data_IF_993470285001
#
_entry.id   IF_993470285001
#
_cell.length_a   1.000
_cell.length_b   1.000
_cell.length_c   1.000
_cell.angle_alpha   90.00
_cell.angle_beta   90.00
_cell.angle_gamma   90.00
#
_symmetry.space_group_name_H-M   'P 1'
#
loop_
_entity.id
_entity.type
_entity.pdbx_description
1 polymer ?
#
# COMPACT_ATOMS: atom_id res chain seq x y z
N UNK A 1 7.41 9.23 12.20
CA UNK A 1 7.13 10.32 10.94
C UNK A 1 7.85 9.74 9.87
N UNK A 2 9.54 9.64 9.75
CA UNK A 2 9.40 9.10 8.76
C UNK A 2 9.02 8.68 7.64
N UNK A 3 8.98 6.95 7.74
CA UNK A 3 7.65 5.64 7.28
C UNK A 3 6.51 6.52 6.47
N UNK A 4 5.94 7.71 7.19
CA UNK A 4 4.75 8.54 5.95
C UNK A 4 4.91 9.04 5.28
N UNK A 5 6.37 9.88 5.39
CA UNK A 5 6.93 10.57 4.03
C UNK A 5 7.16 9.49 3.06
N UNK A 6 7.68 8.44 3.64
CA UNK A 6 8.51 7.64 2.49
C UNK A 6 7.23 6.92 1.35
N UNK A 7 5.99 6.70 2.55
CA UNK A 7 4.54 6.25 1.89
C UNK A 7 4.12 6.54 1.04
N UNK A 8 3.75 8.16 1.30
CA UNK A 8 3.45 9.07 0.48
C UNK A 8 4.21 9.30 -0.96
N UNK A 9 5.53 9.32 -0.89
CA UNK A 9 6.59 9.64 -1.82
C UNK A 9 6.23 8.13 -3.00
N UNK A 10 6.22 6.69 -2.26
CA UNK A 10 5.85 5.62 -2.61
C UNK A 10 4.92 5.99 -3.57
N UNK A 11 3.53 6.36 -3.09
CA UNK A 11 2.09 6.91 -3.19
C UNK A 11 2.36 7.65 -4.95
N UNK A 12 2.82 8.85 -4.62
CA UNK A 12 3.13 9.48 -5.49
C UNK A 12 3.89 9.55 -6.66
N UNK A 13 4.72 8.14 -6.65
CA UNK A 13 5.69 8.00 -7.56
C UNK A 13 4.85 7.27 -8.41
N UNK A 14 4.39 5.95 -7.93
CA UNK A 14 3.11 4.57 -7.96
C UNK A 14 2.64 5.57 -9.12
N UNK A 15 1.82 6.78 -9.06
CA UNK A 15 0.75 7.16 -9.48
C UNK A 15 0.91 8.07 -10.62
N UNK A 16 2.05 8.35 -10.83
CA UNK A 16 2.83 8.98 -12.05
C UNK A 16 3.65 8.34 -12.89
N UNK A 17 3.49 6.77 -12.69
CA UNK A 17 4.28 5.53 -13.22
C UNK A 17 5.71 5.42 -13.37
N UNK A 18 6.39 6.28 -12.46
CA UNK A 18 7.53 6.43 -11.84
C UNK A 18 7.90 5.51 -10.90
N UNK A 19 7.60 4.50 -10.51
CA UNK A 19 8.03 3.69 -9.46
C UNK A 19 8.36 2.43 -9.85
N UNK A 20 9.94 2.41 -9.74
CA UNK A 20 11.16 0.86 -10.09
C UNK A 20 10.85 0.19 -8.73
N UNK A 21 11.40 -1.00 -8.95
CA UNK A 21 11.60 -1.96 -8.28
C UNK A 21 12.82 -2.19 -8.34
N UNK A 22 14.07 -2.49 -7.55
CA UNK A 22 15.12 -3.54 -7.84
C UNK A 22 15.23 -4.40 -7.01
N UNK A 23 15.29 -5.95 -7.53
CA UNK A 23 15.00 -7.22 -6.56
C UNK A 23 16.23 -7.77 -6.95
N UNK A 24 17.03 -8.27 -5.89
CA UNK A 24 18.31 -9.00 -5.27
C UNK A 24 18.38 -10.29 -5.20
N UNK A 25 19.42 -11.23 -5.03
CA UNK A 25 19.33 -12.52 -4.92
C UNK A 25 18.25 -13.00 -3.58
N UNK A 26 18.52 -12.21 -2.85
CA UNK A 26 17.99 -12.40 -1.61
C UNK A 26 16.15 -13.17 -1.61
N UNK A 27 15.87 -12.19 -3.16
CA UNK A 27 14.30 -12.67 -3.01
C UNK A 27 14.26 -14.10 -3.51
N UNK A 28 15.20 -14.35 -4.79
CA UNK A 28 15.25 -15.59 -5.51
C UNK A 28 15.85 -16.93 -4.40
N UNK A 29 16.42 -16.62 -3.16
CA UNK A 29 16.78 -17.19 -2.10
C UNK A 29 15.75 -17.97 -1.45
N UNK A 30 14.53 -17.32 -1.34
CA UNK A 30 13.30 -17.83 -0.49
C UNK A 30 12.52 -18.53 -1.42
N UNK A 31 13.08 -19.12 -2.61
CA UNK A 31 12.76 -20.14 -4.02
C UNK A 31 13.65 -21.08 -3.82
N UNK A 32 14.97 -20.98 -2.71
CA UNK A 32 15.63 -22.40 -2.95
C UNK A 32 17.00 -22.00 -3.81
N UNK A 33 16.85 -21.27 -4.48
CA UNK A 33 18.41 -20.76 -5.66
C UNK A 33 19.60 -20.15 -4.05
N UNK A 34 20.62 -21.15 -5.00
CA UNK A 34 22.07 -20.68 -4.00
C UNK A 34 22.32 -19.30 -4.06
N UNK A 35 22.64 -19.32 -2.56
CA UNK A 35 23.59 -17.74 -2.50
C UNK A 35 24.92 -17.75 -3.04
N UNK A 36 25.27 -16.28 -3.04
CA UNK A 36 26.06 -16.06 -3.95
C UNK A 36 27.82 -16.58 -3.38
N UNK A 37 27.63 -16.55 -1.99
CA UNK A 37 28.66 -17.17 -1.31
C UNK A 37 28.50 -18.34 -1.00
N UNK A 38 27.52 -19.39 -1.49
CA UNK A 38 27.44 -20.64 -1.89
C UNK A 38 28.01 -20.82 -3.39
N UNK A 39 27.77 -20.39 -4.29
CA UNK A 39 28.33 -20.86 -5.43
C UNK A 39 29.86 -20.49 -5.42
N UNK A 40 30.54 -19.10 -4.94
CA UNK A 40 31.60 -19.00 -4.99
C UNK A 40 32.68 -20.40 -3.77
N UNK A 41 31.95 -20.42 -2.78
CA UNK A 41 32.58 -21.72 -1.96
C UNK A 41 32.40 -22.81 -2.98
N UNK A 42 31.70 -23.74 -3.73
CA UNK A 42 31.90 -24.50 -4.39
C UNK A 42 33.39 -24.61 -5.40
N UNK A 43 33.23 -22.73 -5.94
CA UNK A 43 34.41 -22.87 -7.07
C UNK A 43 35.56 -22.93 -5.98
N UNK A 44 35.15 -21.85 -5.10
CA UNK A 44 36.27 -21.97 -4.36
C UNK A 44 37.35 -23.52 -3.91
N UNK A 45 36.55 -24.19 -3.19
CA UNK A 45 36.90 -25.95 -2.79
C UNK A 45 37.05 -26.69 -4.22
N UNK A 46 36.81 -26.66 -5.32
CA UNK A 46 37.04 -27.55 -6.75
C UNK A 46 38.78 -26.90 -6.90
N UNK A 47 39.09 -26.02 -6.63
CA UNK A 47 40.28 -24.99 -6.98
C UNK A 47 41.31 -25.23 -5.69
N UNK A 48 41.25 -25.68 -4.31
CA UNK A 48 41.94 -25.85 -3.75
C UNK A 48 41.92 -24.18 -2.90
N UNK A 49 41.15 -23.06 -2.99
CA UNK A 49 41.37 -21.75 -2.83
C UNK A 49 40.94 -22.00 -1.13
N UNK A 50 41.65 -21.43 -0.42
CA UNK A 50 41.61 -21.17 0.92
C UNK A 50 41.11 -19.80 1.42
N UNK A 51 39.91 -19.86 2.07
CA UNK A 51 38.77 -18.50 2.53
C UNK A 51 38.85 -19.60 4.19
N UNK A 52 38.18 -18.46 4.85
CA UNK A 52 37.86 -18.42 6.24
C UNK A 52 36.17 -18.52 6.38
N UNK A 53 36.29 -19.03 7.36
CA UNK A 53 35.27 -19.73 7.97
C UNK A 53 34.74 -19.35 9.64
N UNK A 54 33.04 -19.00 9.42
CA UNK A 54 32.77 -18.32 10.79
C UNK A 54 32.43 -19.34 11.90
N UNK A 55 32.22 -19.27 13.04
CA UNK A 55 31.74 -20.34 13.94
C UNK A 55 30.45 -21.33 13.63
N UNK A 56 29.88 -21.16 13.00
CA UNK A 56 28.88 -22.07 12.28
C UNK A 56 29.26 -22.97 10.89
N UNK A 57 30.47 -22.58 10.61
CA UNK A 57 30.81 -23.49 9.43
C UNK A 57 30.19 -23.13 7.94
N UNK A 58 29.90 -21.09 7.82
CA UNK A 58 29.88 -20.89 6.77
C UNK A 58 30.94 -20.39 6.22
N UNK A 59 31.27 -20.00 5.08
CA UNK A 59 32.56 -19.45 4.52
C UNK A 59 32.27 -17.68 4.42
N UNK A 60 32.96 -17.35 5.02
CA UNK A 60 33.07 -15.86 4.73
C UNK A 60 34.39 -15.39 3.66
N UNK A 61 33.62 -14.74 2.77
CA UNK A 61 34.29 -14.09 1.85
C UNK A 61 34.70 -12.62 2.02
N UNK A 62 35.55 -12.08 1.55
CA UNK A 62 36.22 -10.30 1.26
C UNK A 62 34.99 -9.84 -0.25
N UNK A 63 34.96 -8.83 -0.01
CA UNK A 63 34.11 -8.19 -1.36
C UNK A 63 35.28 -8.46 -2.53
N UNK A 64 36.57 -8.39 -2.44
CA UNK A 64 38.03 -8.59 -3.42
C UNK A 64 37.84 -10.28 -3.79
N UNK A 65 37.50 -11.04 -2.52
CA UNK A 65 37.35 -12.76 -2.98
C UNK A 65 35.76 -12.98 -3.75
N UNK A 66 34.90 -12.45 -3.35
CA UNK A 66 33.89 -12.51 -4.01
C UNK A 66 34.05 -12.52 -6.04
N UNK A 67 35.02 -11.83 -6.48
CA UNK A 67 35.07 -11.41 -7.46
C UNK A 67 36.45 -12.39 -8.19
N UNK A 68 37.69 -12.25 -7.30
CA UNK A 68 38.68 -13.05 -7.16
C UNK A 68 38.64 -14.68 -7.59
N UNK A 69 38.09 -15.53 -7.00
CA UNK A 69 37.49 -16.51 -7.44
C UNK A 69 37.00 -16.85 -8.52
N UNK A 70 36.08 -16.38 -8.71
CA UNK A 70 35.61 -16.79 -10.51
C UNK A 70 36.77 -16.18 -11.24
N UNK A 71 37.00 -15.44 -11.17
CA UNK A 71 38.48 -15.30 -11.96
C UNK A 71 39.31 -16.04 -12.19
N UNK A 72 39.74 -16.98 -10.80
CA UNK A 72 40.96 -17.92 -10.63
C UNK A 72 40.41 -19.20 -11.19
N UNK A 73 39.06 -19.36 -11.05
CA UNK A 73 38.10 -20.45 -11.29
C UNK A 73 38.23 -20.66 -12.96
N UNK A 74 37.93 -19.26 -13.24
CA UNK A 74 37.94 -19.60 -15.01
C UNK A 74 39.48 -19.37 -15.58
N UNK A 75 40.27 -19.36 -14.83
CA UNK A 75 42.08 -18.89 -15.42
C UNK A 75 42.14 -20.42 -15.13
N UNK A 76 42.06 -21.21 -14.30
CA UNK A 76 42.32 -22.04 -14.24
C UNK A 76 41.38 -23.67 -14.73
N UNK A 77 40.42 -23.49 -14.96
CA UNK A 77 39.37 -24.48 -15.42
C UNK A 77 39.13 -24.29 -16.80
N UNK A 78 39.19 -22.78 -17.16
CA UNK A 78 39.23 -22.11 -18.60
C UNK A 78 37.45 -22.14 -18.56
N UNK A 79 37.07 -21.39 -20.05
CA UNK A 79 35.85 -20.88 -20.18
C UNK A 79 34.90 -21.98 -19.97
N UNK A 80 34.98 -22.96 -20.41
CA UNK A 80 33.85 -24.15 -20.59
C UNK A 80 33.33 -24.66 -19.32
N UNK A 81 34.20 -24.85 -18.93
CA UNK A 81 33.55 -25.28 -17.44
C UNK A 81 33.28 -24.54 -16.51
N UNK A 82 34.06 -23.23 -16.59
CA UNK A 82 33.54 -21.88 -15.54
C UNK A 82 31.69 -22.11 -16.31
N UNK A 83 31.46 -21.71 -17.33
CA UNK A 83 30.04 -21.50 -17.72
C UNK A 83 29.18 -22.89 -17.08
N UNK A 84 29.52 -24.20 -17.52
CA UNK A 84 29.10 -25.11 -16.75
C UNK A 84 29.19 -25.26 -15.30
N UNK A 85 30.16 -24.85 -14.49
CA UNK A 85 29.59 -24.74 -13.03
C UNK A 85 28.32 -23.69 -12.69
N UNK A 86 28.60 -22.43 -13.65
CA UNK A 86 27.46 -21.90 -13.07
C UNK A 86 26.12 -22.08 -13.67
N UNK A 87 25.63 -22.85 -14.95
CA UNK A 87 24.40 -22.84 -14.94
C UNK A 87 23.92 -24.29 -14.10
N UNK A 88 24.87 -25.07 -13.72
CA UNK A 88 24.54 -25.72 -13.18
C UNK A 88 23.84 -25.99 -12.03
N UNK A 89 23.87 -25.08 -11.49
CA UNK A 89 23.51 -24.10 -9.95
C UNK A 89 22.02 -23.11 -10.00
N UNK A 90 22.19 -23.08 -11.16
CA UNK A 90 20.78 -22.10 -11.88
C UNK A 90 20.01 -22.92 -12.64
N UNK A 91 19.39 -23.85 -12.36
CA UNK A 91 18.32 -25.00 -13.17
C UNK A 91 17.19 -24.73 -13.22
N UNK A 92 16.47 -24.82 -14.31
CA UNK A 92 14.52 -23.84 -14.43
C UNK A 92 14.04 -24.33 -13.20
N UNK A 93 14.20 -25.33 -12.65
CA UNK A 93 12.90 -26.21 -11.63
C UNK A 93 12.53 -25.45 -10.68
N UNK A 94 13.55 -23.84 -10.21
CA UNK A 94 12.58 -23.46 -9.12
C UNK A 94 11.12 -22.73 -9.24
N UNK A 95 10.46 -22.60 -8.58
CA UNK A 95 9.09 -21.70 -8.73
C UNK A 95 9.45 -20.53 -8.22
N UNK A 96 8.24 -19.53 -8.44
CA UNK A 96 7.93 -18.09 -7.89
C UNK A 96 7.34 -18.19 -6.16
N UNK A 97 7.21 -17.61 -5.70
CA UNK A 97 7.17 -17.01 -4.20
C UNK A 97 6.24 -16.07 -3.76
N UNK A 98 5.71 -15.84 -2.99
CA UNK A 98 4.74 -14.74 -2.64
C UNK A 98 5.33 -13.39 -2.85
N UNK A 99 6.90 -13.05 -2.49
CA UNK A 99 7.39 -12.11 -2.15
C UNK A 99 7.50 -11.40 -3.62
N UNK A 100 7.64 -12.36 -4.48
CA UNK A 100 7.30 -11.99 -6.21
C UNK A 100 6.31 -11.27 -6.34
N UNK A 101 4.65 -12.06 -5.78
CA UNK A 101 3.48 -11.81 -6.28
C UNK A 101 3.33 -10.48 -5.44
N UNK A 102 3.87 -9.91 -4.26
CA UNK A 102 3.85 -9.15 -3.70
C UNK A 102 3.99 -7.60 -4.59
N UNK A 103 5.69 -7.74 -4.86
CA UNK A 103 6.69 -7.22 -5.81
C UNK A 103 6.00 -6.67 -6.71
N UNK A 104 4.98 -7.29 -7.70
CA UNK A 104 4.15 -7.07 -9.20
C UNK A 104 3.07 -6.34 -8.52
N UNK A 105 2.83 -6.33 -7.72
CA UNK A 105 1.08 -6.36 -6.79
C UNK A 105 1.80 -4.28 -6.38
N UNK A 106 2.80 -3.95 -6.51
CA UNK A 106 2.91 -2.60 -6.26
C UNK A 106 3.12 -1.73 -7.67
N UNK A 107 2.67 -2.88 -8.89
CA UNK A 107 2.63 -1.96 -10.17
C UNK A 107 4.28 -1.16 -10.89
N UNK A 108 5.31 -1.67 -10.57
CA UNK A 108 5.90 -1.03 -10.80
C UNK A 108 6.51 -0.81 -12.59
N UNK A 109 6.91 0.37 -12.85
CA UNK A 109 7.09 0.51 -13.89
C UNK A 109 8.20 -0.12 -14.89
N UNK A 110 9.17 0.31 -14.09
CA UNK A 110 10.63 -1.14 -14.57
C UNK A 110 11.14 -1.87 -13.45
N UNK A 111 11.39 -2.83 -13.46
CA UNK A 111 12.16 -3.88 -12.56
C UNK A 111 13.00 -4.01 -13.11
N UNK A 112 14.43 -3.78 -11.81
CA UNK A 112 16.06 -4.16 -12.05
C UNK A 112 16.50 -5.86 -11.83
N UNK A 113 17.21 -6.04 -11.67
CA UNK A 113 18.05 -7.08 -10.99
C UNK A 113 19.18 -7.66 -11.49
N UNK A 114 19.92 -8.12 -10.65
CA UNK A 114 21.28 -8.63 -11.22
C UNK A 114 20.97 -9.93 -10.94
N UNK A 115 19.90 -10.53 -11.03
CA UNK A 115 20.13 -12.00 -10.59
C UNK A 115 20.06 -12.64 -12.39
N UNK A 116 20.29 -13.76 -12.91
CA UNK A 116 20.53 -14.41 -13.74
C UNK A 116 19.10 -15.21 -14.24
N UNK A 117 18.33 -16.10 -12.97
CA UNK A 117 17.08 -16.63 -13.12
C UNK A 117 15.86 -15.78 -13.83
N UNK A 118 14.70 -16.42 -13.76
CA UNK A 118 13.96 -16.09 -14.93
C UNK A 118 12.36 -16.17 -14.24
N UNK A 119 12.58 -15.93 -12.86
CA UNK A 119 11.55 -15.96 -11.87
C UNK A 119 10.43 -14.43 -11.81
N UNK A 120 11.38 -13.38 -12.14
CA UNK A 120 10.16 -12.19 -12.66
C UNK A 120 9.75 -12.29 -13.66
N UNK A 121 10.43 -12.76 -14.58
CA UNK A 121 9.33 -12.89 -15.76
C UNK A 121 8.12 -13.39 -15.61
N UNK A 122 8.30 -15.10 -15.25
CA UNK A 122 7.42 -16.21 -14.91
C UNK A 122 6.77 -15.25 -13.95
N UNK A 123 6.81 -14.87 -13.01
CA UNK A 123 5.75 -13.82 -12.37
C UNK A 123 5.31 -12.67 -12.83
N UNK A 124 5.68 -11.90 -13.69
CA UNK A 124 5.18 -10.77 -14.61
C UNK A 124 4.10 -11.89 -15.87
N UNK A 125 4.17 -12.97 -16.57
CA UNK A 125 3.74 -13.21 -16.72
C UNK A 125 2.28 -13.70 -16.55
N UNK A 126 2.52 -14.32 -15.09
CA UNK A 126 1.60 -14.93 -14.35
C UNK A 126 0.64 -13.59 -13.74
N UNK A 127 0.81 -12.41 -13.80
CA UNK A 127 0.20 -11.35 -13.58
C UNK A 127 -0.27 -10.72 -14.72
N UNK A 128 0.09 -11.44 -16.13
CA UNK A 128 -0.51 -10.79 -17.21
C UNK A 128 0.07 -9.22 -17.90
N UNK A 129 1.17 -9.18 -17.26
CA UNK A 129 2.18 -7.56 -16.96
C UNK A 129 3.43 -8.30 -18.64
N UNK A 130 3.34 -7.17 -19.57
CA UNK A 130 4.37 -7.00 -20.79
C UNK A 130 5.12 -6.27 -20.34
N UNK A 131 6.85 -7.42 -20.45
CA UNK A 131 7.84 -6.42 -20.18
C UNK A 131 8.74 -6.38 -20.91
N UNK A 132 9.83 -5.84 -21.61
CA UNK A 132 10.63 -6.26 -22.70
C UNK A 132 11.88 -6.69 -21.58
N UNK A 133 12.60 -7.68 -21.40
CA UNK A 133 13.64 -8.04 -21.27
C UNK A 133 15.39 -7.62 -21.61
N UNK A 134 15.86 -6.70 -20.68
CA UNK A 134 17.08 -6.01 -21.48
C UNK A 134 17.96 -6.62 -20.40
N UNK A 135 19.28 -7.42 -20.93
CA UNK A 135 20.11 -8.58 -20.66
C UNK A 135 21.20 -7.99 -21.21
N UNK A 136 21.36 -7.50 -22.20
CA UNK A 136 22.59 -6.81 -23.37
C UNK A 136 22.21 -5.73 -23.76
N UNK A 137 23.21 -5.38 -24.78
CA UNK A 137 23.18 -4.16 -25.29
C UNK A 137 22.52 -4.43 -26.80
N UNK A 138 22.47 -6.04 -26.96
CA UNK A 138 21.60 -6.22 -28.54
C UNK A 138 20.59 -6.26 -28.31
N UNK A 139 19.72 -6.50 -27.33
CA UNK A 139 18.41 -6.39 -27.37
C UNK A 139 17.58 -5.35 -26.93
N UNK A 140 18.33 -4.53 -26.54
CA UNK A 140 18.18 -2.88 -26.37
C UNK A 140 17.00 -2.69 -27.51
N UNK A 141 17.42 -2.82 -28.67
CA UNK A 141 16.54 -2.07 -30.10
C UNK A 141 15.37 -2.99 -30.42
N UNK A 142 15.73 -3.94 -29.68
CA UNK A 142 14.38 -5.38 -29.91
C UNK A 142 13.09 -5.26 -28.90
N UNK A 143 13.25 -4.19 -27.76
CA UNK A 143 12.21 -4.00 -26.98
C UNK A 143 10.90 -3.52 -27.12
N UNK A 144 9.93 -4.35 -27.26
CA UNK A 144 8.50 -4.51 -28.17
C UNK A 144 7.49 -3.04 -26.81
N UNK A 145 7.98 -3.45 -25.89
CA UNK A 145 7.40 -2.22 -24.59
C UNK A 145 8.00 -1.37 -23.85
N UNK A 146 7.49 -0.22 -23.41
CA UNK A 146 8.71 1.13 -22.78
C UNK A 146 8.71 0.39 -21.10
N UNK A 147 8.13 -0.33 -20.52
CA UNK A 147 8.20 -1.36 -19.61
C UNK A 147 9.27 -2.53 -19.74
N UNK A 148 10.45 -2.22 -18.56
CA UNK A 148 11.63 -3.19 -19.03
C UNK A 148 11.28 -3.88 -17.40
N UNK A 149 12.49 -5.51 -17.86
CA UNK A 149 12.90 -5.70 -17.11
C UNK A 149 14.55 -6.05 -17.60
N UNK A 150 15.00 -5.06 -16.29
CA UNK A 150 16.42 -4.92 -16.75
C UNK A 150 17.26 -5.91 -15.99
N UNK A 151 18.12 -6.91 -16.66
CA UNK A 151 19.11 -7.64 -16.06
C UNK A 151 20.74 -6.98 -16.02
N UNK A 152 20.40 -6.15 -14.94
CA UNK A 152 22.34 -5.04 -15.03
C UNK A 152 23.18 -6.17 -14.93
N UNK A 153 23.69 -7.41 -14.74
CA UNK A 153 24.52 -8.37 -14.87
C UNK A 153 24.31 -9.27 -15.82
N UNK A 154 23.38 -8.82 -16.96
CA UNK A 154 22.71 -9.99 -18.09
C UNK A 154 22.42 -11.17 -17.51
N UNK A 155 22.35 -12.04 -18.32
CA UNK A 155 22.24 -13.65 -17.85
C UNK A 155 22.89 -14.37 -18.72
N UNK A 156 22.52 -16.02 -18.73
CA UNK A 156 23.14 -17.89 -19.42
C UNK A 156 22.77 -17.11 -20.85
N UNK A 157 22.02 -16.74 -21.67
CA UNK A 157 21.76 -16.38 -22.92
C UNK A 157 22.90 -15.53 -24.15
N UNK A 158 23.58 -14.90 -23.21
CA UNK A 158 24.40 -13.54 -23.84
C UNK A 158 26.02 -13.55 -22.85
N UNK A 159 25.80 -12.52 -22.10
CA UNK A 159 27.15 -12.03 -21.78
C UNK A 159 26.49 -11.86 -20.16
N UNK A 160 27.06 -12.04 -19.08
CA UNK A 160 26.99 -12.23 -17.53
C UNK A 160 28.20 -11.42 -16.80
N UNK A 161 27.82 -11.22 -15.84
CA UNK A 161 29.10 -10.32 -15.34
C UNK A 161 29.01 -11.01 -13.60
N UNK A 162 30.37 -12.06 -13.48
CA UNK A 162 30.32 -12.70 -12.20
C UNK A 162 31.99 -12.15 -12.04
N UNK A 163 32.88 -12.85 -12.60
CA UNK A 163 34.41 -12.26 -12.37
C UNK A 163 35.01 -11.17 -12.23
N UNK A 164 35.82 -11.25 -11.61
CA UNK A 164 36.74 -9.74 -11.35
C UNK A 164 36.61 -8.51 -12.90
N UNK A 165 37.22 -9.74 -14.10
CA UNK A 165 37.48 -8.77 -15.14
C UNK A 165 35.84 -8.08 -15.90
N UNK A 166 34.69 -9.24 -16.18
CA UNK A 166 33.64 -8.65 -16.16
C UNK A 166 33.09 -7.40 -15.30
N UNK A 167 33.37 -7.23 -14.21
CA UNK A 167 33.43 -5.67 -13.23
C UNK A 167 34.41 -4.89 -13.85
N UNK A 168 35.35 -4.97 -14.03
CA UNK A 168 36.49 -3.74 -14.48
C UNK A 168 35.82 -3.13 -16.11
N UNK A 169 35.21 -4.13 -17.10
CA UNK A 169 35.15 -3.90 -18.23
C UNK A 169 33.51 -3.85 -18.43
N UNK A 170 32.68 -3.87 -17.56
CA UNK A 170 31.64 -3.59 -17.25
C UNK A 170 30.64 -2.37 -18.04
N UNK A 171 31.22 -1.11 -17.79
CA UNK A 171 30.60 0.10 -18.85
C UNK A 171 30.71 0.52 -20.09
N UNK A 172 32.02 -0.62 -20.87
CA UNK A 172 31.88 -0.67 -21.66
C UNK A 172 31.56 -1.82 -22.41
N UNK A 173 30.91 -3.42 -22.05
CA UNK A 173 30.47 -4.40 -22.37
C UNK A 173 28.72 -3.84 -22.22
N UNK A 174 28.69 -3.21 -21.51
CA UNK A 174 26.90 -3.41 -20.94
C UNK A 174 26.35 -1.72 -20.84
N UNK A 175 27.21 -0.67 -22.23
CA UNK A 175 27.23 0.43 -22.33
C UNK A 175 25.47 0.84 -22.44
N UNK A 176 25.10 0.13 -23.03
CA UNK A 176 23.83 0.70 -23.18
C UNK A 176 22.57 0.19 -21.52
N UNK A 177 23.24 -0.86 -21.13
CA UNK A 177 22.22 -1.46 -20.09
C UNK A 177 22.44 -0.37 -18.99
N UNK A 178 23.91 -0.02 -18.84
CA UNK A 178 24.32 1.17 -17.88
C UNK A 178 23.33 2.57 -18.00
N UNK A 179 23.44 2.73 -18.93
CA UNK A 179 22.68 4.06 -18.90
C UNK A 179 21.31 3.84 -18.86
N UNK A 180 20.26 2.73 -19.23
CA UNK A 180 19.45 2.99 -18.87
C UNK A 180 18.65 2.64 -17.54
N UNK A 181 20.03 2.01 -16.77
CA UNK A 181 19.84 1.96 -15.38
C UNK A 181 20.16 3.25 -14.51
N UNK A 182 21.04 4.17 -15.36
CA UNK A 182 21.58 5.63 -14.66
C UNK A 182 19.95 6.36 -15.26
N UNK A 183 19.25 6.24 -16.38
CA UNK A 183 17.77 6.89 -16.27
C UNK A 183 16.89 6.37 -15.53
N UNK A 184 16.73 5.47 -15.70
CA UNK A 184 16.06 5.22 -14.60
C UNK A 184 16.04 5.65 -13.01
N UNK A 185 17.10 5.56 -12.44
CA UNK A 185 17.66 6.14 -10.79
C UNK A 185 17.38 7.61 -11.09
N UNK A 186 17.71 8.59 -12.30
CA UNK A 186 17.61 9.76 -12.89
C UNK A 186 16.15 10.30 -12.13
N UNK A 187 15.21 9.08 -12.86
CA UNK A 187 13.45 10.04 -13.28
C UNK A 187 12.94 9.01 -12.21
N UNK A 188 12.66 7.59 -12.04
CA UNK A 188 12.01 7.14 -11.16
C UNK A 188 12.33 6.90 -9.76
N UNK A 189 11.80 6.91 -9.04
CA UNK A 189 11.96 6.01 -7.21
C UNK A 189 11.95 4.83 -7.26
N UNK A 190 12.95 4.15 -6.92
CA UNK A 190 13.64 2.74 -6.83
C UNK A 190 12.99 2.10 -5.44
N UNK A 191 12.83 1.39 -5.32
CA UNK A 191 12.69 0.50 -4.64
C UNK A 191 13.81 -0.61 -4.25
N UNK A 192 14.77 -0.70 -3.55
CA UNK A 192 15.60 -2.34 -3.51
C UNK A 192 14.88 -2.99 -2.27
N UNK A 193 14.75 -4.49 -3.20
CA UNK A 193 14.38 -5.37 -2.15
C UNK A 193 15.05 -6.36 -2.21
N UNK A 194 15.29 -7.09 -1.57
CA UNK A 194 16.72 -8.50 -1.51
C UNK A 194 17.63 -8.61 -1.65
N UNK A 195 17.98 -7.51 -1.52
CA UNK A 195 19.48 -6.75 -2.20
C UNK A 195 20.49 -6.55 -0.99
N UNK A 196 21.49 -7.12 -1.50
CA UNK A 196 22.95 -6.44 -0.98
C UNK A 196 23.44 -5.24 -1.12
N UNK A 197 23.29 -4.34 -0.62
CA UNK A 197 24.22 -2.79 -1.02
C UNK A 197 25.39 -2.97 -1.53
N UNK A 198 26.35 -4.02 -1.52
CA UNK A 198 27.64 -3.88 -1.50
C UNK A 198 28.63 -3.95 -3.10
N UNK A 199 26.85 -4.35 -4.07
CA UNK A 199 27.60 -4.46 -5.85
C UNK A 199 28.16 -2.87 -5.87
N UNK A 200 29.86 -3.32 -6.53
CA UNK A 200 30.19 -2.01 -6.71
C UNK A 200 29.76 -1.37 -8.06
N UNK A 201 29.18 -2.15 -9.31
CA UNK A 201 28.67 -1.23 -10.02
C UNK A 201 27.60 -0.28 -9.73
N UNK A 202 26.43 -1.18 -8.98
CA UNK A 202 24.80 -0.60 -8.30
C UNK A 202 25.53 0.80 -7.58
N UNK A 203 26.85 0.84 -6.78
CA UNK A 203 26.83 1.94 -6.24
C UNK A 203 27.85 2.66 -6.99
N UNK A 204 28.38 2.97 -8.18
CA UNK A 204 28.73 3.93 -9.16
C UNK A 204 27.94 4.45 -9.52
N UNK A 205 27.14 3.50 -10.68
CA UNK A 205 25.89 4.46 -10.94
C UNK A 205 25.04 5.21 -10.18
N UNK A 206 24.56 5.10 -8.33
CA UNK A 206 24.09 5.79 -7.69
C UNK A 206 24.59 6.73 -7.58
N UNK A 207 25.76 6.70 -7.27
CA UNK A 207 26.77 8.06 -7.16
C UNK A 207 27.10 8.89 -8.27
N UNK A 208 27.09 8.45 -9.20
CA UNK A 208 26.84 9.59 -10.77
C UNK A 208 25.99 9.93 -10.48
N UNK A 209 24.61 9.40 -10.63
CA UNK A 209 23.08 9.90 -10.56
C UNK A 209 23.15 10.96 -10.03
N UNK A 210 23.62 10.64 -8.40
CA UNK A 210 23.17 12.07 -7.11
C UNK A 210 24.44 13.21 -7.68
N UNK A 211 25.51 12.88 -8.49
CA UNK A 211 26.10 13.72 -8.63
C UNK A 211 25.48 14.89 -9.61
N UNK A 212 25.28 13.99 -10.75
CA UNK A 212 24.54 14.74 -11.99
C UNK A 212 22.80 15.35 -11.87
N UNK A 213 22.65 15.06 -10.69
CA UNK A 213 21.30 15.46 -10.02
C UNK A 213 20.90 16.46 -9.22
N UNK A 214 22.25 16.36 -8.40
CA UNK A 214 22.64 17.31 -7.24
C UNK A 214 21.58 17.74 -6.51
N UNK A 215 20.95 18.73 -6.38
CA UNK A 215 19.20 19.35 -5.54
C UNK A 215 18.36 18.34 -5.88
N UNK A 216 18.45 17.85 -7.07
CA UNK A 216 16.74 16.95 -7.59
C UNK A 216 17.05 15.64 -7.59
N UNK A 217 18.18 14.94 -6.94
CA UNK A 217 18.30 13.58 -6.91
C UNK A 217 17.10 12.72 -5.86
N UNK A 218 16.11 11.94 -7.01
CA UNK A 218 15.44 10.60 -6.31
C UNK A 218 16.05 9.96 -5.34
N UNK A 219 15.96 10.30 -4.18
CA UNK A 219 16.73 8.77 -2.75
C UNK A 219 15.75 7.48 -3.16
N UNK A 220 16.35 6.81 -3.57
CA UNK A 220 16.18 5.90 -3.58
C UNK A 220 15.56 4.70 -1.92
N UNK A 221 14.67 3.67 -2.24
CA UNK A 221 14.55 3.31 -0.87
C UNK A 221 14.86 1.88 -0.44
N UNK A 222 15.49 1.75 0.60
CA UNK A 222 16.14 0.64 0.66
C UNK A 222 15.16 -0.07 2.01
N UNK A 223 14.86 -1.77 1.40
CA UNK A 223 14.20 -2.86 2.65
C UNK A 223 15.03 -3.31 2.69
N UNK A 224 15.47 -3.04 3.99
CA UNK A 224 16.27 -3.57 5.07
C UNK A 224 15.91 -4.94 6.08
N UNK A 225 16.63 -6.18 5.87
CA UNK A 225 15.96 -7.37 6.11
C UNK A 225 17.15 -8.05 7.44
N UNK A 226 16.76 -8.75 8.19
CA UNK A 226 17.42 -9.72 8.84
C UNK A 226 17.92 -8.63 10.41
N UNK A 227 18.76 -8.92 11.49
CA UNK A 227 18.88 -7.95 12.05
C UNK A 227 18.54 -6.68 12.58
N UNK A 228 18.27 -5.88 12.89
CA UNK A 228 17.85 -4.40 13.14
C UNK A 228 19.26 -3.56 13.44
N UNK A 229 18.75 -2.90 12.38
CA UNK A 229 19.83 -1.83 12.05
C UNK A 229 20.43 -0.96 12.89
N UNK A 230 21.55 -0.45 13.10
CA UNK A 230 21.66 0.32 14.11
C UNK A 230 21.74 2.15 14.05
N UNK A 231 21.25 2.78 14.55
CA UNK A 231 21.30 4.62 14.34
C UNK A 231 22.53 4.93 13.28
N UNK A 232 24.15 4.33 14.14
CA UNK A 232 24.80 4.72 13.01
C UNK A 232 24.60 4.41 11.33
N UNK A 233 24.08 2.90 11.45
CA UNK A 233 24.38 2.75 10.11
C UNK A 233 23.11 3.21 8.81
N UNK A 234 22.00 3.53 10.45
CA UNK A 234 20.75 4.23 9.04
C UNK A 234 21.50 5.18 8.98
N UNK A 235 21.81 6.45 9.70
CA UNK A 235 22.57 7.52 8.71
C UNK A 235 23.74 7.53 8.17
N UNK A 236 24.62 6.20 7.88
CA UNK A 236 25.54 6.18 7.19
C UNK A 236 24.76 6.24 6.00
N UNK A 237 23.92 5.17 5.57
CA UNK A 237 23.61 5.06 4.27
C UNK A 237 22.13 5.96 4.33
N UNK A 238 21.90 7.23 4.97
CA UNK A 238 20.99 8.41 4.31
C UNK A 238 22.29 9.23 3.75
N UNK A 239 23.39 9.38 4.38
CA UNK A 239 24.38 10.63 4.20
C UNK A 239 25.07 10.33 2.73
N UNK A 240 24.57 8.58 2.14
CA UNK A 240 25.23 7.83 0.84
C UNK A 240 23.96 8.09 0.56
N UNK A 241 22.80 8.92 0.76
CA UNK A 241 21.75 8.90 -0.65
C UNK A 241 20.76 7.85 -1.03
N UNK A 242 20.47 6.70 0.63
CA UNK A 242 19.66 6.04 0.50
C UNK A 242 18.37 5.89 1.77
N UNK A 243 17.08 5.99 1.65
CA UNK A 243 16.48 6.28 2.81
C UNK A 243 16.09 4.30 3.09
N UNK A 244 16.07 4.09 4.41
CA UNK A 244 15.99 2.89 4.96
C UNK A 244 14.69 2.44 4.96
N UNK A 245 14.09 1.63 4.91
CA UNK A 245 12.99 0.21 5.78
C UNK A 245 13.30 -0.47 5.93
N UNK A 246 13.26 -0.44 7.74
CA UNK A 246 13.59 -1.38 8.12
C UNK A 246 12.44 -2.82 8.43
N UNK A 247 12.42 -3.76 8.22
CA UNK A 247 11.76 -4.45 8.08
C UNK A 247 11.06 -5.16 9.56
N UNK A 248 11.74 -5.38 10.68
CA UNK A 248 11.92 -4.99 11.51
C UNK A 248 10.88 -4.17 12.74
N UNK A 249 10.88 -3.07 12.01
CA UNK A 249 9.55 -2.14 12.62
C UNK A 249 8.34 -2.77 12.34
N UNK A 250 8.33 -3.75 11.37
CA UNK A 250 6.56 -3.88 10.76
C UNK A 250 6.17 -5.48 11.43
N UNK A 251 7.44 -6.40 11.79
CA UNK A 251 7.59 -7.72 12.40
C UNK A 251 7.78 -7.88 13.90
N UNK A 252 8.11 -9.15 14.29
CA UNK A 252 8.87 -9.37 15.55
C UNK A 252 10.05 -10.73 14.92
N UNK A 253 9.14 -11.33 13.36
CA UNK A 253 9.95 -12.14 12.68
C UNK A 253 10.87 -12.33 12.38
N UNK A 254 12.09 -13.08 12.68
CA UNK A 254 13.38 -13.27 12.14
C UNK A 254 13.21 -13.75 10.89
N UNK A 255 12.20 -15.01 10.28
CA UNK A 255 12.03 -14.99 9.23
C UNK A 255 12.09 -14.56 7.83
N UNK A 256 12.97 -14.15 7.36
CA UNK A 256 13.23 -13.33 5.82
C UNK A 256 11.83 -13.33 4.97
N UNK A 257 11.57 -14.33 4.43
CA UNK A 257 10.21 -14.37 4.07
C UNK A 257 8.90 -13.90 4.50
N UNK A 258 8.60 -13.59 5.67
CA UNK A 258 7.77 -12.83 6.88
C UNK A 258 7.88 -11.85 6.87
N UNK A 259 9.45 -11.06 7.21
CA UNK A 259 9.81 -9.92 6.72
C UNK A 259 9.65 -9.23 5.38
N UNK A 260 10.00 -9.51 4.39
CA UNK A 260 9.58 -8.90 3.18
C UNK A 260 7.82 -8.98 3.52
N UNK A 261 6.79 -10.05 2.86
CA UNK A 261 6.02 -10.18 3.14
C UNK A 261 5.06 -8.83 3.83
N UNK A 262 5.37 -9.05 5.36
CA UNK A 262 5.10 -7.90 6.02
C UNK A 262 5.31 -6.66 5.78
N UNK A 263 6.03 -6.04 4.93
CA UNK A 263 6.71 -4.67 4.60
C UNK A 263 6.00 -4.35 3.19
N UNK A 264 6.25 -5.57 2.71
CA UNK A 264 5.34 -4.96 1.26
C UNK A 264 3.94 -4.71 1.35
N UNK A 265 3.17 -6.08 2.35
CA UNK A 265 1.83 -5.62 2.63
C UNK A 265 1.21 -4.47 3.23
N UNK A 266 2.47 -3.59 4.27
CA UNK A 266 2.19 -2.47 4.72
C UNK A 266 2.27 -1.44 3.64
N UNK A 267 3.29 -1.39 2.56
CA UNK A 267 3.26 -0.59 1.56
C UNK A 267 2.01 -0.81 0.97
N UNK A 268 1.51 -1.84 0.39
CA UNK A 268 0.53 -1.90 -0.30
C UNK A 268 -0.84 -1.66 0.08
N UNK A 269 -0.93 -1.90 1.96
CA UNK A 269 -2.34 -2.12 2.65
C UNK A 269 -2.17 -0.66 3.73
N UNK A 270 -1.01 0.58 3.00
CA UNK A 270 -1.25 1.13 3.97
C UNK A 270 -2.52 2.37 4.43
N UNK A 271 -3.38 2.41 2.80
CA UNK A 271 -4.41 2.91 3.17
C UNK A 271 -5.48 2.19 3.65
N UNK A 272 -5.18 1.13 3.89
CA UNK A 272 -6.13 0.53 4.85
C UNK A 272 -5.64 0.54 6.42
N UNK A 273 -4.75 0.79 6.93
CA UNK A 273 -4.21 1.14 8.00
C UNK A 273 -4.47 2.81 8.08
N UNK A 274 -4.67 3.50 7.13
CA UNK A 274 -5.07 4.58 7.42
C UNK A 274 -6.05 4.90 7.99
N UNK A 275 -6.18 4.68 9.13
CA UNK A 275 -7.70 5.45 9.99
C UNK A 275 -8.28 6.68 9.61
N UNK A 276 -7.93 7.42 8.89
CA UNK A 276 -8.11 8.70 7.94
C UNK A 276 -9.09 8.43 6.67
N UNK A 277 -8.28 7.30 6.00
CA UNK A 277 -8.98 7.35 5.00
C UNK A 277 -10.16 6.26 4.64
N UNK A 278 -10.33 5.16 5.86
CA UNK A 278 -11.53 4.89 6.16
C UNK A 278 -12.54 5.61 6.98
N UNK A 279 -12.45 6.80 7.54
CA UNK A 279 -12.82 7.88 8.23
C UNK A 279 -13.56 8.82 7.32
N UNK A 280 -12.65 8.45 6.30
CA UNK A 280 -13.25 9.81 5.12
C UNK A 280 -14.28 8.93 4.34
N UNK A 281 -14.08 7.76 4.00
CA UNK A 281 -15.18 6.63 3.89
C UNK A 281 -16.41 6.83 4.30
N UNK A 282 -16.12 6.95 5.36
CA UNK A 282 -17.54 6.54 6.85
C UNK A 282 -18.15 8.14 6.55
N UNK A 283 -17.30 9.04 6.57
CA UNK A 283 -18.20 10.08 6.79
C UNK A 283 -18.62 10.97 5.36
N UNK A 284 -17.95 10.36 4.45
CA UNK A 284 -18.87 10.44 2.84
C UNK A 284 -19.84 9.69 2.98
N UNK A 285 -19.87 8.79 3.70
CA UNK A 285 -21.23 7.53 3.27
C UNK A 285 -22.43 8.21 3.94
N UNK A 286 -22.00 9.02 5.39
CA UNK A 286 -23.46 9.29 6.03
C UNK A 286 -23.25 10.82 5.62
N UNK A 287 -22.30 11.15 4.89
CA UNK A 287 -22.83 12.60 4.57
C UNK A 287 -23.66 12.48 3.12
N UNK A 288 -23.16 11.80 2.07
CA UNK A 288 -24.18 11.63 1.12
C UNK A 288 -25.42 11.19 1.40
N UNK A 289 -25.83 10.03 2.69
CA UNK A 289 -27.01 10.06 2.75
C UNK A 289 -27.98 11.19 3.91
N UNK A 290 -27.17 11.97 4.02
CA UNK A 290 -28.34 12.86 4.47
C UNK A 290 -28.04 14.68 4.13
N UNK A 291 -27.05 14.86 3.07
CA UNK A 291 -26.95 16.06 2.70
C UNK A 291 -28.23 16.37 1.49
N UNK A 292 -29.23 15.15 1.37
CA UNK A 292 -30.37 15.51 0.04
C UNK A 292 -31.72 16.18 0.57
N UNK A 293 -31.53 15.75 2.14
CA UNK A 293 -32.58 16.16 3.42
C UNK A 293 -31.92 17.75 4.88
N UNK A 294 -31.05 18.16 4.18
CA UNK A 294 -30.27 18.97 5.14
C UNK A 294 -30.83 19.75 5.54
N UNK A 295 -31.93 20.52 4.51
CA UNK A 295 -32.89 22.06 4.35
C UNK A 295 -34.17 21.70 5.39
N UNK A 296 -34.34 20.43 5.88
CA UNK A 296 -35.47 20.31 6.57
C UNK A 296 -35.09 20.69 7.74
N UNK A 297 -36.38 21.17 8.51
CA UNK A 297 -36.28 22.10 10.27
C UNK A 297 -36.30 20.45 10.92
N UNK A 298 -37.10 19.83 10.44
CA UNK A 298 -37.76 18.53 11.54
C UNK A 298 -37.34 17.22 10.53
N UNK A 299 -36.91 16.04 11.25
CA UNK A 299 -36.87 14.73 10.53
C UNK A 299 -37.70 13.98 10.98
N UNK A 300 -38.77 13.16 10.62
CA UNK A 300 -39.28 12.24 11.47
C UNK A 300 -38.43 10.60 10.98
N UNK A 301 -38.65 10.35 12.16
CA UNK A 301 -38.93 8.66 11.82
C UNK A 301 -38.71 8.09 10.83
N UNK A 302 -40.27 7.90 10.22
CA UNK A 302 -39.94 7.40 9.10
C UNK A 302 -38.83 7.87 7.48
N UNK A 303 -38.64 8.88 8.01
CA UNK A 303 -37.58 9.55 6.84
C UNK A 303 -35.98 8.75 7.05
N UNK A 304 -35.33 8.98 8.36
CA UNK A 304 -34.98 8.51 9.04
C UNK A 304 -34.71 6.76 8.70
N UNK A 305 -35.47 6.25 9.11
CA UNK A 305 -35.24 5.19 8.89
C UNK A 305 -35.47 4.54 6.89
N UNK A 306 -35.93 5.16 6.52
CA UNK A 306 -35.95 4.77 4.93
C UNK A 306 -34.72 5.58 4.29
N UNK A 307 -33.87 6.28 4.81
CA UNK A 307 -32.42 6.67 4.69
C UNK A 307 -31.62 5.42 4.45
N UNK A 308 -31.51 4.89 5.97
CA UNK A 308 -30.85 3.95 6.46
C UNK A 308 -31.64 2.78 6.23
N UNK A 309 -32.04 2.49 5.51
CA UNK A 309 -32.96 1.12 5.22
C UNK A 309 -31.89 0.05 4.88
N UNK A 310 -32.41 -1.15 6.05
CA UNK A 310 -32.02 -2.46 6.57
C UNK A 310 -30.32 -2.29 6.72
N UNK A 311 -29.31 -0.73 7.27
CA UNK A 311 -28.28 -0.92 8.00
C UNK A 311 -29.16 -0.14 9.33
N UNK A 312 -29.17 1.08 9.45
CA UNK A 312 -29.62 1.72 10.75
C UNK A 312 -31.52 1.82 11.32
N UNK A 313 -31.89 1.49 12.12
CA UNK A 313 -33.38 2.10 12.15
C UNK A 313 -33.15 2.74 13.50
N UNK A 314 -33.77 4.01 13.52
CA UNK A 314 -34.35 5.38 14.89
C UNK A 314 -35.66 3.94 15.37
N UNK A 315 -35.35 3.63 16.74
CA UNK A 315 -36.11 2.92 17.44
C UNK A 315 -37.67 4.28 18.02
N UNK A 316 -38.57 3.42 18.27
CA UNK A 316 -39.47 3.92 19.31
C UNK A 316 -39.12 5.13 21.14
N UNK A 317 -37.79 4.70 21.05
CA UNK A 317 -37.12 5.18 22.14
C UNK A 317 -36.15 6.28 21.67
N UNK A 318 -35.66 6.39 20.51
CA UNK A 318 -35.25 7.55 19.46
C UNK A 318 -33.88 6.92 19.76
N UNK A 319 -33.50 6.01 19.92
CA UNK A 319 -32.02 5.09 19.68
C UNK A 319 -31.56 4.96 18.20
N UNK A 320 -30.70 5.08 17.65
CA UNK A 320 -30.12 4.65 16.57
C UNK A 320 -29.92 2.83 16.94
N UNK A 321 -30.51 2.02 16.50
CA UNK A 321 -30.23 0.76 15.74
C UNK A 321 -29.18 0.38 14.88
N UNK A 322 -28.38 -0.51 15.37
CA UNK A 322 -27.29 -0.71 13.99
C UNK A 322 -27.95 -2.37 13.57
N UNK A 323 -28.57 -2.51 12.21
CA UNK A 323 -29.16 -3.62 11.86
C UNK A 323 -28.55 -4.21 11.44
N UNK A 324 -27.00 -4.04 10.87
CA UNK A 324 -25.92 -5.08 10.43
C UNK A 324 -25.79 -6.43 10.68
N UNK A 325 -26.00 -7.03 10.35
CA UNK A 325 -25.59 -8.49 11.21
C UNK A 325 -24.45 -8.74 11.10
N UNK A 326 -23.56 -9.46 12.04
CA UNK A 326 -22.38 -10.12 12.35
C UNK A 326 -22.73 -11.78 11.66
N UNK A 327 -22.63 -12.24 10.72
CA UNK A 327 -22.47 -13.86 10.93
C UNK A 327 -20.67 -13.92 10.47
N UNK A 328 -20.40 -14.76 11.55
CA UNK A 328 -19.05 -15.45 11.79
C UNK A 328 -19.68 -17.02 10.88
N UNK A 329 -19.25 -17.24 10.03
CA UNK A 329 -18.81 -18.52 9.56
C UNK A 329 -17.48 -18.90 9.69
N UNK A 330 -17.09 -19.98 10.73
CA UNK A 330 -15.91 -20.59 10.56
C UNK A 330 -15.85 -21.73 10.01
N UNK A 331 -15.36 -21.37 8.87
CA UNK A 331 -15.14 -22.28 7.91
C UNK A 331 -13.64 -22.89 7.49
N UNK A 332 -13.49 -24.28 8.04
CA UNK A 332 -12.57 -25.12 7.57
C UNK A 332 -13.09 -25.71 6.10
N UNK A 333 -12.14 -25.48 5.16
CA UNK A 333 -11.55 -25.77 3.87
C UNK A 333 -13.42 -26.62 3.20
N UNK A 334 -13.28 -25.85 2.21
CA UNK A 334 -14.40 -26.84 0.86
C UNK A 334 -15.97 -25.92 1.12
N UNK A 335 -16.26 -24.95 -0.35
CA UNK A 335 -17.36 -24.72 -0.18
C UNK A 335 -17.75 -23.44 -0.91
N UNK A 336 -18.01 -23.37 -1.92
CA UNK A 336 -18.53 -21.73 -2.38
C UNK A 336 -20.08 -21.46 -1.83
N UNK A 337 -20.42 -20.15 -1.33
CA UNK A 337 -21.83 -18.88 -1.36
C UNK A 337 -21.68 -19.47 0.74
N UNK A 338 -21.25 -17.95 0.74
CA UNK A 338 -21.81 -16.94 2.15
C UNK A 338 -22.06 -16.03 1.76
N UNK A 339 -23.14 -14.72 1.21
CA UNK A 339 -22.95 -13.86 1.77
C UNK A 339 -22.42 -12.88 2.95
N UNK A 340 -21.18 -12.01 2.61
CA UNK A 340 -20.35 -11.36 3.64
C UNK A 340 -22.00 -10.13 3.72
N UNK A 341 -22.51 -10.19 4.59
CA UNK A 341 -22.92 -9.30 5.49
C UNK A 341 -21.81 -8.59 6.18
N UNK A 342 -21.18 -7.16 5.92
CA UNK A 342 -20.46 -6.26 6.02
C UNK A 342 -21.40 -5.99 7.56
N UNK A 343 -20.48 -5.75 8.47
CA UNK A 343 -20.93 -4.74 9.64
C UNK A 343 -20.68 -3.72 9.34
N UNK A 344 -21.67 -2.75 9.34
CA UNK A 344 -21.20 -1.11 8.88
C UNK A 344 -21.60 -0.32 10.14
N UNK A 345 -20.15 0.22 11.07
CA UNK A 345 -20.72 0.84 12.36
C UNK A 345 -20.42 2.15 12.48
N UNK A 346 -20.57 2.74 11.23
CA UNK A 346 -19.92 4.22 10.90
C UNK A 346 -20.54 5.38 11.96
N UNK A 347 -21.94 5.11 12.21
CA UNK A 347 -22.41 5.68 13.63
C UNK A 347 -22.05 5.87 14.72
N UNK A 348 -21.56 4.27 15.03
CA UNK A 348 -20.94 4.21 16.37
C UNK A 348 -19.44 4.93 16.54
N UNK A 349 -18.61 4.84 15.43
CA UNK A 349 -17.27 5.18 15.16
C UNK A 349 -17.18 6.99 14.90
N UNK A 350 -17.96 7.13 14.15
CA UNK A 350 -18.45 8.76 14.23
C UNK A 350 -18.91 9.69 15.64
N UNK A 351 -19.55 8.99 16.34
CA UNK A 351 -19.57 9.03 17.57
C UNK A 351 -18.54 8.98 18.55
N UNK A 352 -17.71 7.75 18.67
CA UNK A 352 -16.58 7.75 19.23
C UNK A 352 -15.77 8.49 19.08
N UNK A 353 -15.32 9.11 17.67
CA UNK A 353 -13.86 9.83 17.26
C UNK A 353 -15.04 11.37 16.46
N UNK A 354 -15.66 11.97 17.07
CA UNK A 354 -16.19 13.27 16.67
C UNK A 354 -15.13 14.33 16.01
N UNK A 355 -13.98 14.21 17.30
CA UNK A 355 -13.01 15.65 17.36
C UNK A 355 -12.11 15.03 15.96
N UNK A 356 -11.86 13.68 15.68
CA UNK A 356 -11.33 13.50 14.56
C UNK A 356 -11.36 13.69 12.98
N UNK A 357 -13.17 13.09 13.26
CA UNK A 357 -14.30 13.79 11.96
C UNK A 357 -14.13 15.20 12.04
N UNK A 358 -14.03 16.06 12.81
CA UNK A 358 -14.19 17.27 12.44
C UNK A 358 -12.89 17.96 12.05
N UNK A 359 -11.52 17.05 12.25
CA UNK A 359 -10.32 17.92 11.37
C UNK A 359 -9.93 17.27 10.32
N UNK A 360 -11.04 16.34 10.07
CA UNK A 360 -11.00 15.78 8.78
C UNK A 360 -11.70 16.78 7.50
N UNK A 361 -13.13 16.54 7.86
CA UNK A 361 -14.25 17.91 7.56
C UNK A 361 -15.13 18.18 8.09
N UNK A 362 -15.11 19.48 8.51
CA UNK A 362 -15.95 20.29 9.45
C UNK A 362 -17.16 20.40 9.07
N UNK A 363 -16.94 20.63 7.27
CA UNK A 363 -18.46 21.11 6.78
C UNK A 363 -19.43 19.87 7.21
N UNK A 364 -18.75 18.56 6.54
CA UNK A 364 -19.83 17.69 6.63
C UNK A 364 -20.08 17.01 7.98
N UNK A 365 -19.17 17.34 8.98
CA UNK A 365 -19.31 16.62 9.93
C UNK A 365 -20.85 17.42 10.80
N UNK A 366 -20.61 18.68 10.91
CA UNK A 366 -21.80 19.71 11.06
C UNK A 366 -23.47 19.49 10.65
N UNK A 367 -23.16 19.25 9.22
CA UNK A 367 -24.51 18.42 8.85
C UNK A 367 -25.02 17.06 9.22
N UNK A 368 -24.08 16.18 9.45
CA UNK A 368 -24.61 15.18 9.97
C UNK A 368 -25.21 15.27 11.62
N UNK A 369 -24.44 16.17 12.32
CA UNK A 369 -24.70 16.51 13.18
C UNK A 369 -26.13 17.12 14.10
N UNK A 370 -26.17 18.18 12.44
CA UNK A 370 -27.49 18.53 12.59
C UNK A 370 -28.65 17.60 12.06
N UNK A 371 -28.62 16.83 11.48
CA UNK A 371 -29.41 16.11 10.65
C UNK A 371 -29.66 14.98 12.19
N UNK A 372 -28.43 14.33 12.45
CA UNK A 372 -29.08 13.41 14.31
C UNK A 372 -29.30 14.36 15.26
N UNK A 373 -29.69 15.39 15.25
CA UNK A 373 -30.40 16.79 16.04
C UNK A 373 -31.57 17.29 15.42
N UNK A 374 -32.15 17.08 14.19
CA UNK A 374 -33.24 17.09 13.88
C UNK A 374 -34.43 16.05 13.96
N UNK A 375 -33.33 14.96 13.89
CA UNK A 375 -34.29 13.69 13.85
C UNK A 375 -34.76 13.12 15.14
N UNK A 376 -34.09 14.06 16.60
CA UNK A 376 -34.56 13.67 18.13
C UNK A 376 -33.55 12.19 18.65
N UNK A 377 -32.60 11.43 17.70
CA UNK A 377 -31.89 10.57 17.82
C UNK A 377 -30.75 10.81 19.33
N UNK A 378 -31.34 9.52 19.49
CA UNK A 378 -30.13 9.42 20.72
C UNK A 378 -29.09 8.32 20.42
N UNK A 379 -28.15 8.20 20.69
CA UNK A 379 -27.39 7.31 20.39
C UNK A 379 -27.29 5.97 22.07
N UNK A 380 -27.74 5.03 21.53
CA UNK A 380 -27.32 4.07 22.78
C UNK A 380 -25.52 3.03 22.96
N UNK A 381 -24.79 3.91 23.81
CA UNK A 381 -23.85 2.58 24.16
C UNK A 381 -23.43 3.19 25.56
N UNK A 382 -22.87 2.19 26.46
CA UNK A 382 -22.85 2.19 27.69
C UNK A 382 -23.05 3.25 29.14
N UNK A 383 -22.50 4.08 28.48
CA UNK A 383 -22.63 5.52 28.76
C UNK A 383 -22.94 6.61 27.81
N UNK A 384 -24.30 7.06 27.70
CA UNK A 384 -24.23 8.24 26.91
C UNK A 384 -24.78 9.41 28.13
N UNK A 385 -24.17 10.58 27.62
CA UNK A 385 -25.19 12.15 27.74
C UNK A 385 -24.97 12.88 26.80
N UNK A 386 -26.05 13.31 25.87
CA UNK A 386 -25.80 15.06 25.77
C UNK A 386 -27.61 14.91 25.48
N UNK A 387 -27.94 16.81 25.90
CA UNK A 387 -29.18 16.82 26.35
C UNK A 387 -30.10 16.59 25.08
N UNK A 388 -31.79 16.50 26.26
CA UNK A 388 -33.02 16.98 25.49
C UNK A 388 -32.69 18.13 24.86
N UNK A 389 -33.13 18.56 23.65
CA UNK A 389 -33.59 19.44 23.11
C UNK A 389 -34.63 19.71 23.48
N UNK A 390 -35.73 20.33 24.29
CA UNK A 390 -36.85 21.05 24.65
C UNK A 390 -37.85 21.26 22.92
N UNK A 391 -38.19 20.26 22.41
CA UNK A 391 -38.91 20.79 20.97
C UNK A 391 -40.56 21.00 22.39
N UNK A 392 -40.37 22.58 21.79
CA UNK A 392 -41.72 23.76 22.01
C UNK A 392 -41.86 23.30 20.48
N UNK A 393 -42.95 22.12 20.34
CA UNK A 393 -44.11 22.34 19.69
C UNK A 393 -45.12 23.28 19.49
N UNK A 394 -44.47 24.31 18.91
CA UNK A 394 -45.53 25.79 19.06
C UNK A 394 -46.71 25.73 17.84
N UNK A 395 -47.66 24.33 17.98
CA UNK A 395 -48.71 24.18 16.74
C UNK A 395 -49.88 23.83 17.40
N UNK A 396 -51.36 24.55 17.61
CA UNK A 396 -52.71 24.81 18.31
C UNK A 396 -52.75 23.39 17.94
N UNK A 397 -52.82 22.84 16.83
CA UNK A 397 -52.71 21.98 16.18
C UNK A 397 -52.58 20.35 16.93
N UNK A 398 -51.35 21.08 17.40
CA UNK A 398 -50.63 19.52 17.61
C UNK A 398 -51.14 19.69 19.52
N UNK A 399 -51.00 20.47 19.97
CA UNK A 399 -51.77 21.15 21.28
C UNK A 399 -53.33 20.45 21.45
N UNK A 400 -54.00 20.23 20.28
CA UNK A 400 -55.30 20.03 20.36
C UNK A 400 -56.04 21.09 20.80
N UNK A 401 -55.54 22.39 20.85
CA UNK A 401 -56.27 23.80 21.66
C UNK A 401 -57.35 24.05 20.42
N UNK A 402 -58.76 23.64 20.52
CA UNK A 402 -59.58 23.96 19.62
C UNK A 402 -60.53 25.02 19.68
N UNK A 403 -59.88 25.47 21.18
CA UNK A 403 -60.65 26.64 21.38
C UNK A 403 -60.24 28.12 20.93
N UNK A 404 -58.35 28.30 20.39
CA UNK A 404 -57.33 28.71 20.04
C UNK A 404 -57.75 28.92 18.44
N UNK A 405 -57.99 27.64 17.62
CA UNK A 405 -58.14 27.54 16.58
C UNK A 405 -59.44 27.87 16.00
N UNK A 406 -60.17 27.77 16.39
CA UNK A 406 -61.81 28.71 16.12
C UNK A 406 -61.49 30.08 16.55
N UNK A 407 -61.06 30.43 17.92
CA UNK A 407 -60.50 32.47 18.05
C UNK A 407 -59.76 32.76 16.94
N UNK A 408 -58.35 32.13 15.82
CA UNK A 408 -57.88 32.48 15.29
C UNK A 408 -58.76 32.28 13.38
N UNK A 409 -59.64 31.45 13.22
CA UNK A 409 -59.85 31.08 12.00
C UNK A 409 -61.83 32.24 12.22
N UNK A 410 -61.86 32.89 13.18
CA UNK A 410 -62.58 33.87 13.27
C UNK A 410 -62.43 35.07 13.18
N UNK A 411 -61.24 35.25 13.08
CA UNK A 411 -60.53 36.89 12.59
C UNK A 411 -60.47 36.71 10.94
N UNK A 412 -60.04 38.04 10.53
CA UNK A 412 -60.09 38.14 9.10
C UNK A 412 -58.30 38.94 8.71
N UNK A 413 -57.70 38.14 8.20
CA UNK A 413 -55.92 38.55 8.25
C UNK A 413 -55.93 39.03 6.25
N UNK A 414 -55.01 39.70 6.14
CA UNK A 414 -55.08 41.02 5.26
C UNK A 414 -53.49 39.68 4.53
N UNK A 415 -52.76 39.50 5.40
CA UNK A 415 -51.34 38.26 4.91
C UNK A 415 -51.92 37.07 4.45
N UNK A 416 -51.50 37.16 3.12
CA UNK A 416 -51.86 35.53 2.93
C UNK A 416 -50.67 34.35 3.46
N UNK A 417 -49.78 34.08 4.21
CA UNK A 417 -49.47 33.07 5.01
C UNK A 417 -50.57 32.91 5.85
N UNK A 418 -50.99 33.83 6.96
CA UNK A 418 -52.35 33.99 7.44
C UNK A 418 -53.30 33.11 7.49
N UNK A 419 -53.89 33.50 5.88
CA UNK A 419 -55.29 33.09 5.55
C UNK A 419 -55.19 31.64 5.02
N UNK A 420 -53.27 31.01 4.52
CA UNK A 420 -53.63 29.56 4.48
C UNK A 420 -53.33 29.22 5.92
N UNK A 421 -52.98 29.37 6.71
CA UNK A 421 -52.99 28.92 7.95
C UNK A 421 -54.63 29.08 8.77
N UNK A 422 -55.20 30.03 8.49
CA UNK A 422 -56.52 29.84 8.82
C UNK A 422 -57.15 28.73 7.77
N UNK A 423 -56.84 28.18 6.39
CA UNK A 423 -57.68 27.29 5.86
C UNK A 423 -56.78 25.91 6.49
N UNK A 424 -55.72 26.03 7.05
CA UNK A 424 -55.25 24.68 7.24
C UNK A 424 -56.42 24.51 8.71
N UNK A 425 -56.79 25.58 9.42
CA UNK A 425 -57.57 25.20 10.37
C UNK A 425 -58.88 24.70 10.99
N UNK A 426 -59.16 25.44 9.89
CA UNK A 426 -60.55 25.18 9.21
C UNK A 426 -60.77 23.24 8.49
N UNK A 427 -59.55 23.01 7.67
CA UNK A 427 -59.68 22.05 7.36
C UNK A 427 -59.31 20.46 8.97
N UNK A 428 -58.74 21.28 9.38
CA UNK A 428 -58.81 20.36 11.11
C UNK A 428 -60.20 20.18 11.61
N UNK A 429 -60.53 21.84 11.68
CA UNK A 429 -62.15 21.82 12.61
C UNK A 429 -63.40 20.89 11.52
N UNK A 430 -63.23 20.64 10.67
CA UNK A 430 -64.03 20.34 9.73
C UNK A 430 -65.34 21.25 9.33
N UNK A 431 -64.83 22.78 9.44
CA UNK A 431 -65.82 23.52 9.19
C UNK A 431 -65.40 24.19 8.02
N UNK A 432 -66.05 23.43 6.63
CA UNK A 432 -65.38 23.96 5.15
C UNK A 432 -66.33 25.20 4.65
#
# INVERSE_FOLDING_TARGET
>A
MCDKSILNDIKKYSSMGKLSVFVGAGVSALSGFPSWSSLIKNMANEIDYTYKIDSEGNAIFSSEELLKIPQVYYIMKGETDYENKIKENFSDTYSTNEVYDLILSLQPNHILTTNYDNLIEKTAAKFGRNFSVLNSNDVVSKAETTNYIVKVHGDFTSKFVLKEQDYLNYEQDFILIDNIVKNIFATNLVIFIGYGLNDYNIKLILNWVRQAQSSSFIMPIFIHTGDKIDCIEVKYQEERGLRILDCNQYTGSQEYKEQYTSILKFILYSDKYDTNSKKEEKLEYLYNKVSGISNLNYIRRRDFNSIFKNEYELNDKCEIINKTTQYLPSVSELGVDEKKEIKIDYFEDFFENIEEYQKINTRQCILIDDFIRKSGAKLKKKDCIFNVLNIEIDSLVFKSDFIEIKKYCLKEYINLKDNYKKAYFLAQLGDY
#
